data_IF_280977233718
#
_entry.id   IF_280977233718
#
_cell.length_a   1.000
_cell.length_b   1.000
_cell.length_c   1.000
_cell.angle_alpha   90.00
_cell.angle_beta   90.00
_cell.angle_gamma   90.00
#
_symmetry.space_group_name_H-M   'P 1'
#
loop_
_entity.id
_entity.type
_entity.pdbx_description
1 polymer ?
#
# COMPACT_ATOMS: atom_id res chain seq x y z
N UNK A 1 -13.64 -16.07 13.87
CA UNK A 1 -12.90 -14.56 14.71
C UNK A 1 -11.60 -14.68 13.64
N UNK A 2 -11.36 -13.19 13.83
CA UNK A 2 -10.32 -13.00 13.06
C UNK A 2 -8.68 -13.42 13.43
N UNK A 3 -8.03 -13.79 12.40
CA UNK A 3 -6.72 -14.42 13.18
C UNK A 3 -5.70 -14.08 12.47
N UNK A 4 -5.45 -12.68 11.49
CA UNK A 4 -4.62 -12.31 10.64
C UNK A 4 -5.33 -10.87 10.33
N UNK A 5 -4.88 -9.62 10.59
CA UNK A 5 -5.52 -8.04 10.24
C UNK A 5 -4.46 -7.57 9.53
N UNK A 6 -4.78 -7.13 8.47
CA UNK A 6 -4.29 -6.38 7.35
C UNK A 6 -4.55 -5.20 7.23
N UNK A 7 -3.47 -4.23 7.31
CA UNK A 7 -3.24 -2.32 7.22
C UNK A 7 -3.05 -1.73 6.22
N UNK A 8 -3.47 -0.95 5.46
CA UNK A 8 -3.09 -0.32 4.97
C UNK A 8 -2.12 1.36 6.09
N UNK A 9 -1.51 1.50 5.38
CA UNK A 9 -0.50 2.41 6.16
C UNK A 9 -1.16 4.14 6.04
N UNK A 10 -0.73 4.62 4.73
CA UNK A 10 -1.25 5.73 4.46
C UNK A 10 -2.70 6.59 4.09
N UNK A 11 -2.70 7.30 5.17
CA UNK A 11 -4.62 7.44 4.77
C UNK A 11 -5.49 6.16 5.66
N UNK A 12 -4.78 5.72 6.16
CA UNK A 12 -5.20 4.18 7.19
C UNK A 12 -5.11 4.41 8.46
N UNK A 13 -3.67 3.78 8.74
CA UNK A 13 -3.25 3.46 10.31
C UNK A 13 -2.10 4.69 10.23
N UNK A 14 -1.65 5.46 9.90
CA UNK A 14 -1.41 6.62 10.05
C UNK A 14 -2.03 7.86 10.04
N UNK A 15 -1.49 8.59 10.79
CA UNK A 15 -2.24 9.97 11.19
C UNK A 15 -1.49 10.91 9.91
N UNK A 16 -2.74 11.93 9.75
CA UNK A 16 -1.61 13.41 8.51
C UNK A 16 -0.53 13.68 8.53
N UNK A 17 0.21 12.96 9.59
CA UNK A 17 1.67 13.69 10.16
C UNK A 17 2.31 12.59 9.78
N UNK A 18 1.58 11.61 9.36
CA UNK A 18 2.94 10.15 8.85
C UNK A 18 3.08 9.22 9.89
N UNK A 19 2.73 9.79 11.48
CA UNK A 19 3.11 8.96 12.33
C UNK A 19 2.09 7.56 12.80
N UNK A 20 2.21 7.07 13.58
CA UNK A 20 1.50 5.82 14.40
C UNK A 20 1.33 6.64 15.76
N UNK A 21 -0.32 6.75 16.14
CA UNK A 21 -0.63 7.36 16.97
C UNK A 21 -0.20 6.52 18.29
N UNK A 22 -0.22 6.87 19.67
CA UNK A 22 -0.27 6.11 20.48
C UNK A 22 -1.47 4.83 20.87
N UNK A 23 -2.34 5.32 20.77
CA UNK A 23 -3.83 3.93 20.28
C UNK A 23 -3.57 3.32 19.46
N UNK A 24 -2.95 3.62 18.99
CA UNK A 24 -2.85 2.86 17.14
C UNK A 24 -1.65 1.79 17.73
N UNK A 25 -0.53 2.42 18.22
CA UNK A 25 0.49 1.20 18.61
C UNK A 25 -0.13 0.41 20.13
N UNK A 26 -0.94 1.03 21.08
CA UNK A 26 -1.49 -0.11 21.88
C UNK A 26 -2.45 -1.24 21.37
N UNK A 27 -2.97 -0.74 20.68
CA UNK A 27 -4.22 -1.53 20.36
C UNK A 27 -3.58 -2.45 19.28
N UNK A 28 -2.53 -2.38 18.34
CA UNK A 28 -1.67 -3.50 17.46
C UNK A 28 -0.81 -4.30 19.00
N UNK A 29 -0.33 -3.59 20.12
CA UNK A 29 0.19 -5.09 20.93
C UNK A 29 -1.30 -5.97 21.28
N UNK A 30 -2.29 -5.19 21.69
CA UNK A 30 -3.27 -6.00 22.08
C UNK A 30 -4.00 -6.74 21.06
N UNK A 31 -4.24 -6.87 20.09
CA UNK A 31 -4.03 -7.83 18.55
C UNK A 31 -3.33 -9.08 18.85
N UNK A 32 -1.80 -8.62 19.00
CA UNK A 32 -0.76 -9.65 19.13
C UNK A 32 -0.92 -10.62 20.57
N UNK A 33 -1.27 -10.37 21.41
CA UNK A 33 -1.93 -10.89 22.71
C UNK A 33 -2.80 -12.02 22.75
N UNK A 34 -3.61 -11.15 21.89
CA UNK A 34 -4.39 -12.10 21.43
C UNK A 34 -4.34 -13.15 20.23
N UNK A 35 -3.20 -13.23 20.03
CA UNK A 35 -2.88 -14.17 18.71
C UNK A 35 -3.31 -13.51 17.20
N UNK A 36 -3.57 -12.49 17.08
CA UNK A 36 -3.90 -12.10 16.00
C UNK A 36 -2.71 -11.80 15.11
N UNK A 37 -2.35 -12.45 13.58
CA UNK A 37 -1.13 -11.84 13.31
C UNK A 37 -1.15 -10.35 12.55
N UNK A 38 -0.09 -9.50 12.67
CA UNK A 38 -0.42 -8.43 11.96
C UNK A 38 0.07 -8.70 10.32
N UNK A 39 -0.41 -7.77 9.55
CA UNK A 39 0.61 -7.70 8.30
C UNK A 39 -0.14 -6.13 7.94
N UNK A 40 1.18 -5.40 7.51
CA UNK A 40 1.24 -3.87 6.57
C UNK A 40 1.29 -4.27 5.18
N UNK A 41 0.08 -3.68 4.58
CA UNK A 41 0.10 -3.86 3.42
C UNK A 41 -0.43 -2.16 2.55
N UNK A 42 1.26 -1.63 1.91
CA UNK A 42 1.50 -0.49 1.35
C UNK A 42 2.10 -0.41 0.25
N UNK A 43 1.72 0.80 0.02
CA UNK A 43 2.57 1.33 -1.42
C UNK A 43 4.23 1.82 -1.18
N UNK A 44 4.60 1.82 0.18
CA UNK A 44 5.93 2.34 0.44
C UNK A 44 6.88 0.65 0.20
N UNK A 45 8.09 1.55 0.32
CA UNK A 45 9.31 0.60 0.14
C UNK A 45 9.49 -0.55 0.89
N UNK A 46 9.68 -1.49 1.04
CA UNK A 46 10.22 -2.55 2.29
C UNK A 46 11.43 -2.07 3.11
N UNK A 47 12.31 -1.32 2.65
CA UNK A 47 13.57 -0.55 3.12
C UNK A 47 12.83 0.43 4.12
N UNK A 48 12.11 1.09 3.57
CA UNK A 48 11.67 2.07 4.44
C UNK A 48 10.65 1.53 5.50
N UNK A 49 9.76 0.50 5.11
CA UNK A 49 8.90 -0.54 6.20
C UNK A 49 9.87 -1.12 7.39
N UNK A 50 11.41 -1.42 7.01
CA UNK A 50 11.70 -2.14 8.16
C UNK A 50 12.00 -1.11 8.95
N UNK A 51 12.77 -0.06 8.33
CA UNK A 51 13.20 1.23 9.27
C UNK A 51 12.07 1.69 10.14
N UNK A 52 10.87 1.61 9.70
CA UNK A 52 9.90 2.49 10.63
C UNK A 52 9.64 1.01 11.91
N UNK A 53 9.18 0.13 11.18
CA UNK A 53 9.06 -1.05 12.30
C UNK A 53 10.28 -1.19 13.44
N UNK A 54 11.07 -1.14 12.78
CA UNK A 54 12.14 -1.36 13.69
C UNK A 54 12.44 0.00 14.74
N UNK A 55 12.12 0.87 13.99
CA UNK A 55 12.40 2.13 15.54
C UNK A 55 10.89 2.18 16.24
N UNK A 56 9.95 1.19 15.79
CA UNK A 56 8.82 1.19 17.08
C UNK A 56 8.47 -0.33 17.27
N UNK A 57 9.64 -1.09 17.39
CA UNK A 57 9.80 -2.70 17.99
C UNK A 57 8.70 -3.25 17.65
N UNK A 58 7.93 -3.08 16.42
CA UNK A 58 6.90 -3.75 15.87
C UNK A 58 7.15 -4.93 14.79
N UNK A 59 6.65 -5.82 15.23
CA UNK A 59 7.13 -7.16 14.51
C UNK A 59 5.73 -7.48 13.74
N UNK A 60 6.11 -7.42 12.32
CA UNK A 60 4.83 -7.73 11.50
C UNK A 60 4.91 -8.06 10.30
N UNK A 61 4.30 -8.74 9.67
CA UNK A 61 4.45 -9.41 7.86
C UNK A 61 4.38 -8.03 7.13
N UNK A 62 5.09 -7.97 6.46
CA UNK A 62 5.36 -6.85 5.05
C UNK A 62 4.44 -7.65 3.68
N UNK A 63 3.38 -6.49 3.52
CA UNK A 63 3.17 -6.21 1.39
C UNK A 63 3.88 -5.04 1.40
N UNK A 64 4.56 -4.38 0.52
CA UNK A 64 5.43 -3.81 0.30
C UNK A 64 5.11 -3.71 -1.47
N UNK A 65 5.68 -1.95 -1.53
CA UNK A 65 5.83 -1.76 -2.91
C UNK A 65 3.93 -2.64 -3.93
N UNK A 66 2.94 -1.67 -2.82
CA UNK A 66 1.27 -2.37 -3.65
C UNK A 66 1.28 -4.24 -3.70
N UNK A 67 2.09 -4.90 -3.18
CA UNK A 67 1.83 -5.92 -3.30
C UNK A 67 3.32 -6.86 -4.02
N UNK A 68 4.01 -6.02 -4.97
CA UNK A 68 5.20 -6.46 -5.26
C UNK A 68 6.34 -7.37 -4.83
N UNK A 69 6.34 -7.19 -3.45
CA UNK A 69 7.33 -7.88 -2.38
C UNK A 69 6.25 -8.41 -1.41
N UNK A 70 6.44 -9.74 -0.77
CA UNK A 70 6.16 -10.15 0.94
C UNK A 70 7.25 -10.46 1.61
N UNK A 71 7.56 -10.33 2.93
CA UNK A 71 8.55 -10.27 3.40
C UNK A 71 7.95 -10.79 4.89
N UNK A 72 8.39 -11.95 5.73
CA UNK A 72 8.26 -12.28 6.60
C UNK A 72 8.59 -11.88 7.99
N UNK A 73 8.45 -11.95 9.19
CA UNK A 73 8.40 -11.17 10.58
C UNK A 73 10.44 -11.27 10.66
N UNK A 74 10.99 -11.94 10.19
CA UNK A 74 12.35 -12.16 10.06
C UNK A 74 12.70 -11.25 8.85
N UNK A 75 12.27 -10.96 8.03
CA UNK A 75 13.04 -10.30 6.91
C UNK A 75 12.74 -10.98 5.70
N UNK A 76 12.68 -12.11 5.52
CA UNK A 76 13.02 -12.77 4.28
C UNK A 76 11.95 -12.65 3.21
N UNK A 77 12.19 -12.72 2.27
CA UNK A 77 11.13 -12.36 0.90
C UNK A 77 10.68 -13.80 0.67
N UNK A 78 9.33 -13.82 0.72
CA UNK A 78 8.16 -14.75 0.78
C UNK A 78 7.63 -14.61 -0.40
N UNK A 79 7.51 -13.69 -1.34
CA UNK A 79 7.29 -13.12 -2.66
C UNK A 79 7.73 -11.79 -3.37
N UNK A 80 8.01 -12.23 -4.93
CA UNK A 80 8.24 -11.20 -5.70
C UNK A 80 7.58 -11.05 -6.68
N UNK A 81 7.39 -9.80 -7.18
CA UNK A 81 6.69 -9.44 -8.37
C UNK A 81 7.52 -8.14 -9.46
N UNK A 82 7.85 -8.44 -10.11
CA UNK A 82 8.91 -7.49 -10.86
C UNK A 82 7.90 -6.96 -12.07
N UNK A 83 8.15 -6.12 -13.14
CA UNK A 83 7.59 -5.64 -14.16
C UNK A 83 8.35 -6.14 -15.01
N UNK A 84 7.68 -7.08 -15.97
CA UNK A 84 8.41 -7.16 -17.40
C UNK A 84 9.66 -6.44 -17.63
N UNK A 85 10.82 -6.32 -18.31
CA UNK A 85 11.55 -5.86 -18.71
C UNK A 85 11.29 -4.99 -20.11
N UNK A 86 10.38 -5.79 -20.78
CA UNK A 86 9.80 -4.93 -22.25
C UNK A 86 8.67 -3.48 -21.73
N UNK A 87 7.95 -4.46 -20.89
CA UNK A 87 6.74 -3.50 -20.15
C UNK A 87 7.85 -1.79 -19.41
N UNK A 88 8.35 -2.55 -18.46
CA UNK A 88 9.89 -1.38 -17.96
C UNK A 88 10.35 -0.53 -19.12
N UNK A 89 10.69 -1.11 -20.01
CA UNK A 89 11.14 -0.58 -21.30
C UNK A 89 10.85 0.36 -21.96
N UNK A 90 9.44 0.11 -22.38
CA UNK A 90 8.13 1.52 -22.59
C UNK A 90 7.84 2.26 -21.31
N UNK A 91 8.20 1.85 -20.33
CA UNK A 91 7.46 2.67 -19.79
C UNK A 91 8.85 4.09 -19.32
N UNK A 92 9.59 3.64 -19.27
CA UNK A 92 10.75 4.78 -18.87
C UNK A 92 11.32 5.74 -20.00
N UNK A 93 11.41 4.60 -21.46
CA UNK A 93 11.75 5.83 -22.60
C UNK A 93 10.79 5.94 -23.52
N UNK A 94 9.53 6.07 -23.56
CA UNK A 94 8.65 6.47 -24.17
C UNK A 94 8.28 7.80 -23.81
N UNK A 95 8.04 8.99 -24.95
CA UNK A 95 7.90 10.34 -24.12
C UNK A 95 6.35 10.44 -24.19
N UNK A 96 5.75 10.54 -22.90
CA UNK A 96 4.94 10.61 -22.42
C UNK A 96 4.04 12.03 -22.13
N UNK A 97 2.92 12.80 -22.55
CA UNK A 97 2.33 14.02 -22.88
C UNK A 97 1.55 14.25 -21.10
N UNK A 98 2.17 14.52 -20.63
CA UNK A 98 2.55 14.65 -19.00
C UNK A 98 3.59 15.44 -18.49
N UNK A 99 3.07 16.21 -17.24
CA UNK A 99 4.10 17.68 -16.65
C UNK A 99 4.47 16.39 -15.18
N UNK A 100 3.61 14.97 -15.19
CA UNK A 100 3.95 14.27 -13.86
C UNK A 100 5.52 13.58 -13.61
N UNK A 101 5.98 13.96 -12.40
CA UNK A 101 7.59 13.04 -12.23
C UNK A 101 7.44 11.76 -12.18
N UNK A 102 8.12 11.10 -12.44
CA UNK A 102 8.28 9.47 -13.19
C UNK A 102 9.42 9.13 -11.71
N UNK A 103 9.15 7.79 -11.55
CA UNK A 103 9.77 7.37 -10.12
C UNK A 103 9.58 5.94 -10.32
N UNK A 104 10.75 5.38 -10.22
CA UNK A 104 11.21 4.03 -10.31
C UNK A 104 11.22 3.40 -9.08
N UNK A 105 11.21 2.34 -9.06
CA UNK A 105 11.48 0.99 -7.56
C UNK A 105 12.24 0.13 -8.24
N UNK A 106 13.11 -0.51 -7.36
CA UNK A 106 13.79 -1.74 -7.62
C UNK A 106 14.10 -2.67 -5.58
N UNK A 107 14.68 -3.26 -5.65
CA UNK A 107 15.32 -4.02 -4.64
C UNK A 107 16.22 -2.86 -3.78
N UNK A 108 16.67 -2.40 -4.53
CA UNK A 108 17.81 -1.04 -3.85
C UNK A 108 17.27 0.46 -3.67
N UNK A 109 16.10 1.06 -3.61
CA UNK A 109 15.06 1.99 -3.56
C UNK A 109 14.63 2.57 -4.53
N UNK A 110 14.54 4.01 -4.25
CA UNK A 110 13.42 5.10 -5.21
C UNK A 110 14.35 5.69 -6.41
N UNK A 111 14.20 6.03 -7.41
CA UNK A 111 15.24 6.52 -8.46
C UNK A 111 14.17 7.42 -9.04
N UNK A 112 14.78 8.90 -9.46
CA UNK A 112 13.88 9.10 -10.48
C UNK A 112 15.45 10.22 -11.11
N UNK A 113 15.34 10.74 -12.69
CA UNK A 113 15.68 11.51 -13.36
C UNK A 113 16.27 13.02 -13.23
N UNK A 114 15.11 13.64 -12.42
CA UNK A 114 15.70 14.88 -11.48
C UNK A 114 14.94 15.02 -10.25
N UNK A 115 15.23 16.36 -9.73
CA UNK A 115 14.72 16.83 -8.00
C UNK A 115 13.98 16.69 -8.14
N UNK A 116 12.80 16.29 -6.45
CA UNK A 116 11.48 17.01 -6.59
C UNK A 116 11.52 17.22 -5.38
N UNK A 117 12.24 18.17 -4.58
CA UNK A 117 12.24 18.47 -3.16
C UNK A 117 10.65 18.23 -2.35
N UNK A 118 9.75 18.73 -2.71
CA UNK A 118 8.36 19.02 -2.28
C UNK A 118 8.19 17.24 -2.04
N UNK A 119 8.27 16.63 -2.75
CA UNK A 119 8.05 15.06 -2.84
C UNK A 119 8.59 14.19 -1.18
N UNK A 120 10.28 14.98 -0.89
CA UNK A 120 10.53 14.05 0.34
C UNK A 120 9.85 14.72 1.43
N UNK A 121 9.06 15.81 1.55
CA UNK A 121 8.27 15.68 2.92
C UNK A 121 7.21 15.00 3.65
N UNK A 122 6.94 14.21 2.73
CA UNK A 122 5.97 12.96 3.22
C UNK A 122 6.75 11.99 3.37
N UNK A 123 8.50 11.66 3.60
CA UNK A 123 9.02 11.04 3.70
C UNK A 123 10.03 11.34 4.94
N UNK A 124 10.09 12.59 5.65
CA UNK A 124 10.82 13.17 6.49
C UNK A 124 10.73 12.16 7.99
N UNK A 125 9.76 11.51 8.35
CA UNK A 125 9.56 10.30 9.35
C UNK A 125 10.23 9.42 9.13
N UNK A 126 10.44 8.65 7.99
CA UNK A 126 10.94 7.55 7.63
C UNK A 126 12.67 7.71 7.24
N UNK A 127 12.99 8.81 6.23
CA UNK A 127 14.16 9.46 6.14
C UNK A 127 14.34 8.81 4.67
N UNK A 128 13.52 8.15 4.18
CA UNK A 128 13.61 7.23 2.68
C UNK A 128 13.27 8.44 1.59
N UNK A 129 14.93 8.43 0.95
CA UNK A 129 14.74 9.39 -0.20
C UNK A 129 15.29 8.91 -2.04
N UNK A 130 15.14 9.42 -2.70
CA UNK A 130 15.28 8.83 -4.00
C UNK A 130 16.54 9.21 -4.49
N UNK A 131 17.17 8.58 -5.14
CA UNK A 131 18.58 8.76 -5.78
C UNK A 131 18.39 9.04 -7.35
N UNK A 132 19.17 10.25 -7.95
CA UNK A 132 19.33 10.66 -9.40
C UNK A 132 20.10 9.64 -9.94
N UNK A 133 19.35 9.53 -11.12
CA UNK A 133 20.14 8.43 -12.28
C UNK A 133 19.65 9.22 -13.69
N UNK A 134 20.79 8.33 -14.39
CA UNK A 134 20.43 8.46 -15.46
C UNK A 134 19.32 7.30 -16.15
N UNK A 135 17.91 7.44 -16.07
CA UNK A 135 16.82 6.18 -16.23
C UNK A 135 17.06 5.56 -17.35
N UNK A 136 17.61 6.40 -18.42
CA UNK A 136 18.18 5.11 -19.54
C UNK A 136 19.28 4.35 -18.88
N UNK A 137 20.01 4.22 -17.85
CA UNK A 137 21.02 3.31 -17.14
C UNK A 137 20.30 2.86 -16.34
N UNK A 138 19.05 2.34 -16.05
CA UNK A 138 17.83 2.04 -15.18
C UNK A 138 18.50 0.09 -15.49
N UNK A 139 18.28 -0.55 -14.73
CA UNK A 139 18.57 -1.94 -14.99
C UNK A 139 17.19 -2.39 -15.05
N UNK A 140 16.69 -2.66 -16.43
CA UNK A 140 15.77 -2.87 -17.06
C UNK A 140 14.49 -4.16 -16.30
N UNK A 141 15.66 -5.66 -15.97
CA UNK A 141 14.93 -6.85 -15.25
C UNK A 141 14.76 -6.64 -13.80
N UNK A 142 15.07 -5.69 -13.03
CA UNK A 142 15.01 -5.53 -11.59
C UNK A 142 14.09 -4.19 -10.86
N UNK A 143 13.20 -3.86 -12.38
CA UNK A 143 12.32 -2.86 -11.86
C UNK A 143 11.05 -3.28 -11.01
N UNK A 144 10.74 -3.29 -9.88
CA UNK A 144 9.42 -3.74 -9.30
C UNK A 144 7.93 -2.39 -9.70
N UNK A 145 8.47 -1.47 -9.74
CA UNK A 145 7.08 -0.71 -10.37
C UNK A 145 7.88 0.24 -10.66
N UNK A 146 7.07 1.07 -11.13
CA UNK A 146 6.67 3.09 -11.98
C UNK A 146 5.80 3.53 -11.41
N UNK A 147 5.84 4.72 -10.65
CA UNK A 147 5.27 5.88 -10.49
C UNK A 147 4.97 7.01 -11.11
N UNK A 148 3.89 7.38 -11.41
CA UNK A 148 3.67 9.04 -11.52
C UNK A 148 2.79 9.69 -10.53
N UNK A 149 4.09 10.53 -10.41
CA UNK A 149 3.15 11.46 -9.24
C UNK A 149 2.83 12.88 -9.79
N UNK A 150 1.64 13.96 -9.98
CA UNK A 150 1.55 14.72 -10.13
C UNK A 150 0.24 15.34 -10.00
N UNK A 151 -0.63 16.31 -11.00
CA UNK A 151 -1.69 16.54 -10.64
C UNK A 151 -2.76 15.06 -11.03
N UNK A 152 -4.05 15.38 -10.28
CA UNK A 152 -4.98 14.42 -10.59
C UNK A 152 -5.00 14.23 -12.20
N UNK A 153 -5.71 15.07 -12.94
CA UNK A 153 -6.71 15.52 -14.12
C UNK A 153 -5.83 15.05 -15.43
N UNK A 154 -4.22 15.62 -14.83
CA UNK A 154 -2.98 15.32 -15.84
C UNK A 154 -2.57 13.54 -15.59
N UNK A 155 -2.19 13.12 -14.45
CA UNK A 155 -2.23 11.22 -14.10
C UNK A 155 -3.89 10.98 -14.83
N UNK A 156 -4.60 11.21 -14.79
CA UNK A 156 -5.55 10.43 -14.92
C UNK A 156 -5.88 10.09 -16.71
N UNK A 157 -5.04 11.50 -17.73
CA UNK A 157 -4.66 12.08 -19.23
C UNK A 157 -3.70 11.19 -19.32
N UNK A 158 -2.58 11.01 -18.32
CA UNK A 158 -1.43 9.60 -18.32
C UNK A 158 -2.27 8.43 -18.52
N UNK A 159 -2.87 8.23 -17.18
CA UNK A 159 -3.42 6.34 -17.54
C UNK A 159 -3.95 6.20 -19.00
N UNK A 160 -5.16 6.56 -19.50
CA UNK A 160 -5.38 6.22 -20.57
C UNK A 160 -4.36 6.07 -21.63
N UNK A 161 -3.41 6.90 -21.99
CA UNK A 161 -2.03 6.54 -22.78
C UNK A 161 -1.44 5.39 -22.45
N UNK A 162 -0.71 5.20 -21.12
CA UNK A 162 -0.37 4.41 -20.72
C UNK A 162 -1.50 2.83 -21.13
N UNK A 163 -2.59 2.76 -20.79
CA UNK A 163 -3.39 2.01 -20.61
C UNK A 163 -3.56 2.11 -22.32
N UNK A 164 -3.23 2.42 -23.33
CA UNK A 164 -3.63 2.29 -24.83
C UNK A 164 -1.92 1.71 -25.53
N UNK A 165 -0.57 1.70 -25.12
CA UNK A 165 -0.03 1.55 -24.89
C UNK A 165 0.80 0.27 -24.25
N UNK A 166 0.09 -0.16 -23.24
CA UNK A 166 0.52 -1.13 -22.57
C UNK A 166 -0.63 -2.60 -22.44
N UNK A 167 -1.57 -2.13 -22.68
CA UNK A 167 -3.35 -3.00 -22.45
C UNK A 167 -3.41 -3.82 -21.40
N UNK A 168 -3.07 -5.33 -21.58
CA UNK A 168 -3.56 -6.26 -20.27
C UNK A 168 -1.64 -6.55 -19.59
N UNK A 169 -0.72 -5.90 -20.34
CA UNK A 169 0.48 -6.02 -19.94
C UNK A 169 1.10 -5.61 -18.28
N UNK A 170 0.20 -4.77 -17.99
CA UNK A 170 0.55 -4.01 -16.60
C UNK A 170 -0.73 -3.57 -16.05
N UNK A 171 -0.77 -3.91 -14.32
CA UNK A 171 -1.89 -3.28 -14.01
C UNK A 171 -1.45 -1.45 -13.55
N UNK A 172 -2.19 -1.19 -13.59
CA UNK A 172 -2.41 0.41 -13.81
C UNK A 172 -3.75 0.62 -12.35
N UNK A 173 -3.16 1.58 -11.41
CA UNK A 173 -3.60 1.86 -9.87
C UNK A 173 -3.35 3.23 -9.61
N UNK A 174 -4.29 4.02 -9.14
CA UNK A 174 -3.97 5.44 -8.12
C UNK A 174 -4.11 4.91 -7.03
N UNK A 175 -2.60 4.68 -5.97
CA UNK A 175 -2.80 4.79 -4.81
C UNK A 175 -2.36 5.82 -4.00
N UNK A 176 -2.64 7.49 -4.67
CA UNK A 176 -3.35 8.44 -4.07
C UNK A 176 -4.03 9.12 -5.17
N UNK A 177 -4.40 10.40 -4.94
CA UNK A 177 -4.83 10.99 -5.94
C UNK A 177 -4.15 11.76 -6.61
N UNK A 178 -2.87 12.13 -6.54
CA UNK A 178 -1.55 12.35 -7.36
C UNK A 178 -0.32 11.47 -7.48
N UNK A 179 -0.71 10.28 -7.03
CA UNK A 179 0.53 9.04 -7.98
C UNK A 179 -0.25 8.07 -8.50
N UNK A 180 -0.54 7.77 -9.64
CA UNK A 180 -0.21 6.73 -10.42
C UNK A 180 0.43 5.65 -10.73
N UNK A 181 0.53 4.12 -10.02
CA UNK A 181 1.25 3.58 -10.10
C UNK A 181 0.82 2.15 -11.40
N UNK A 182 2.76 2.32 -11.88
CA UNK A 182 2.64 0.92 -12.75
C UNK A 182 2.89 -0.25 -12.18
N UNK A 183 2.16 -1.37 -12.39
CA UNK A 183 2.60 -2.38 -11.39
C UNK A 183 2.56 -4.14 -12.93
N UNK A 184 3.37 -4.70 -12.03
CA UNK A 184 3.12 -6.63 -12.52
C UNK A 184 1.71 -6.74 -12.73
N UNK A 185 1.36 -7.12 -13.89
CA UNK A 185 -0.21 -8.12 -14.23
C UNK A 185 -0.48 -8.86 -12.95
N UNK A 186 -1.54 -8.93 -12.11
CA UNK A 186 -2.35 -9.27 -11.12
C UNK A 186 -1.66 -9.13 -10.17
N UNK A 187 -0.41 -8.61 -9.64
CA UNK A 187 0.01 -7.39 -8.84
C UNK A 187 -1.02 -6.72 -7.90
N UNK A 188 -1.65 -7.05 -6.31
CA UNK A 188 -1.89 -5.92 -5.91
C UNK A 188 -1.99 -6.31 -4.22
N UNK A 189 -2.60 -5.50 -3.85
CA UNK A 189 -2.36 -5.72 -2.23
C UNK A 189 -3.42 -7.17 -1.81
N UNK A 190 -4.54 -7.26 -2.47
CA UNK A 190 -5.14 -8.49 -2.14
C UNK A 190 -4.52 -10.00 -2.56
N UNK A 191 -3.82 -9.77 -4.15
CA UNK A 191 -2.97 -11.32 -4.36
C UNK A 191 -2.10 -11.40 -3.58
N UNK A 192 -1.61 -10.09 -2.79
CA UNK A 192 -0.34 -10.70 -1.70
C UNK A 192 -0.43 -11.08 -0.74
N UNK A 193 -1.74 -10.35 0.10
CA UNK A 193 -2.43 -10.83 1.08
C UNK A 193 -2.83 -12.66 0.91
N UNK A 194 -2.87 -13.04 -0.43
CA UNK A 194 -3.54 -14.24 -0.70
C UNK A 194 -1.87 -14.84 -0.67
N UNK A 195 -0.84 -14.97 -1.34
CA UNK A 195 0.53 -16.01 -0.80
C UNK A 195 0.58 -15.63 0.83
N UNK A 196 0.42 -14.40 1.43
CA UNK A 196 0.81 -14.51 2.61
C UNK A 196 -0.08 -16.14 3.51
N UNK A 197 -1.28 -15.39 3.46
CA UNK A 197 -1.87 -16.37 3.92
C UNK A 197 -2.03 -17.58 3.85
N UNK A 198 -2.09 -18.17 2.46
CA UNK A 198 -1.56 -19.38 1.98
C UNK A 198 0.19 -19.92 2.90
N UNK A 199 1.10 -18.98 2.76
CA UNK A 199 2.22 -19.03 3.60
C UNK A 199 1.87 -19.64 5.21
N UNK A 200 0.94 -18.90 5.66
CA UNK A 200 0.40 -19.08 6.99
C UNK A 200 -0.34 -20.18 7.14
N UNK A 201 -1.14 -20.38 6.41
CA UNK A 201 -2.16 -21.99 6.65
C UNK A 201 -3.46 -20.90 7.14
N UNK A 202 -4.06 -19.99 6.68
CA UNK A 202 -5.11 -18.97 6.52
C UNK A 202 -5.90 -18.82 5.64
N UNK A 203 -7.08 -19.07 5.91
CA UNK A 203 -8.03 -18.04 5.13
C UNK A 203 -8.39 -16.72 5.01
N UNK A 204 -8.60 -16.27 3.71
CA UNK A 204 -8.96 -14.62 3.88
C UNK A 204 -10.10 -14.58 4.19
N UNK A 205 -11.18 -15.71 4.45
CA UNK A 205 -12.23 -15.50 5.72
C UNK A 205 -11.68 -15.08 7.18
N UNK A 206 -10.68 -15.94 7.54
CA UNK A 206 -10.00 -15.70 8.79
C UNK A 206 -9.52 -13.78 8.74
N UNK A 207 -9.57 -13.21 7.76
CA UNK A 207 -8.40 -11.64 7.89
C UNK A 207 -9.33 -10.64 8.06
N UNK A 208 -9.36 -9.87 8.66
CA UNK A 208 -9.49 -8.69 8.21
C UNK A 208 -8.59 -7.38 7.77
N UNK A 209 -9.15 -6.65 7.28
CA UNK A 209 -8.21 -5.53 6.32
C UNK A 209 -8.87 -4.07 6.56
N UNK A 210 -7.94 -2.95 6.38
CA UNK A 210 -8.16 -1.60 6.35
C UNK A 210 -8.07 -1.03 5.49
N UNK A 211 -8.51 -0.02 4.69
CA UNK A 211 -7.48 0.90 3.90
C UNK A 211 -8.57 2.13 3.53
N UNK A 212 -8.12 2.89 2.34
CA UNK A 212 -8.74 4.02 2.08
C UNK A 212 -9.03 4.27 0.46
N UNK A 213 -7.80 3.48 -0.28
CA UNK A 213 -7.54 4.24 -1.64
C UNK A 213 -7.78 2.67 -2.28
N UNK A 214 -7.54 3.31 -3.68
CA UNK A 214 -7.96 2.55 -5.08
C UNK A 214 -7.03 1.22 -5.07
N UNK A 215 -5.90 1.50 -5.04
CA UNK A 215 -4.80 -0.22 -3.84
C UNK A 215 -5.42 -0.89 -3.31
N UNK A 216 -6.53 -0.49 -1.96
CA UNK A 216 -6.62 -1.37 -1.45
C UNK A 216 -8.01 -2.29 -1.94
N UNK A 217 -8.81 -1.67 -3.03
CA UNK A 217 -10.06 -2.38 -3.58
C UNK A 217 -10.00 -4.18 -3.08
N UNK A 218 -8.64 -4.83 -3.99
CA UNK A 218 -8.66 -6.26 -3.87
C UNK A 218 -8.34 -6.85 -2.55
N UNK A 219 -7.87 -6.04 -2.01
CA UNK A 219 -7.86 -6.89 -0.35
C UNK A 219 -9.04 -6.81 0.50
N UNK A 220 -9.49 -5.34 0.64
CA UNK A 220 -10.79 -5.53 1.61
C UNK A 220 -12.04 -6.51 0.41
N UNK A 221 -11.80 -6.45 -0.85
CA UNK A 221 -13.02 -6.79 -1.36
C UNK A 221 -12.91 -8.55 -1.00
N UNK A 222 -12.07 -9.13 -0.56
CA UNK A 222 -11.47 -10.34 -0.47
C UNK A 222 -11.17 -11.05 0.54
N UNK A 223 -11.63 -9.87 1.90
CA UNK A 223 -11.54 -10.50 2.73
C UNK A 223 -12.79 -10.84 3.76
N UNK A 224 -12.20 -11.90 5.02
CA UNK A 224 -13.66 -11.87 5.71
C UNK A 224 -14.81 -10.96 6.42
N UNK A 225 -13.74 -9.78 6.85
CA UNK A 225 -14.28 -8.86 7.08
C UNK A 225 -13.03 -7.23 6.78
N UNK A 226 -13.65 -6.31 5.46
CA UNK A 226 -13.28 -5.44 4.90
C UNK A 226 -13.78 -4.16 5.53
N UNK A 227 -12.65 -3.26 6.02
CA UNK A 227 -13.04 -1.75 6.33
C UNK A 227 -12.65 -0.99 5.91
N UNK A 228 -13.36 0.13 5.29
CA UNK A 228 -13.03 1.67 4.66
C UNK A 228 -12.96 2.83 5.91
N UNK A 229 -12.26 3.45 5.54
CA UNK A 229 -12.27 4.61 6.33
C UNK A 229 -12.61 5.74 5.97
N UNK A 230 -13.03 6.48 6.91
CA UNK A 230 -13.69 8.11 6.78
C UNK A 230 -12.81 9.05 5.25
N UNK A 231 -12.07 8.66 5.30
CA UNK A 231 -11.32 9.49 4.29
C UNK A 231 -11.07 9.26 3.17
N UNK A 232 -11.97 7.93 2.63
CA UNK A 232 -11.18 7.26 1.70
C UNK A 232 -11.83 7.72 0.65
N UNK A 233 -11.17 7.39 -0.75
CA UNK A 233 -11.48 8.04 -2.16
C UNK A 233 -13.18 7.43 -2.53
N UNK A 234 -13.73 8.24 -3.01
CA UNK A 234 -15.16 8.55 -3.59
C UNK A 234 -15.42 7.16 -4.24
N UNK A 235 -14.19 6.86 -5.50
CA UNK A 235 -14.05 5.87 -6.09
C UNK A 235 -14.17 4.29 -5.21
N UNK A 236 -13.59 4.22 -4.11
CA UNK A 236 -13.38 3.12 -3.20
C UNK A 236 -14.68 2.69 -2.92
N UNK A 237 -15.18 3.60 -2.58
CA UNK A 237 -16.88 3.93 -1.47
C UNK A 237 -17.64 3.22 -2.19
N UNK A 238 -17.57 3.59 -3.78
CA UNK A 238 -18.97 3.33 -4.93
C UNK A 238 -18.28 1.56 -5.45
N UNK A 239 -17.53 1.46 -5.61
CA UNK A 239 -16.85 -0.13 -5.70
C UNK A 239 -17.58 -0.85 -4.67
N UNK A 240 -17.18 -0.29 -3.33
CA UNK A 240 -17.42 -1.53 -1.96
C UNK A 240 -18.12 -1.57 -1.18
N UNK A 241 -19.45 -1.01 -1.89
CA UNK A 241 -20.42 -0.08 -0.72
C UNK A 241 -21.12 -1.13 0.36
N UNK A 242 -20.71 -2.13 0.09
CA UNK A 242 -21.40 -2.93 1.03
C UNK A 242 -20.48 -3.28 2.13
N UNK A 243 -19.34 -2.51 1.90
CA UNK A 243 -18.54 -2.68 3.54
C UNK A 243 -18.56 -1.39 4.41
N UNK A 244 -18.32 -1.92 5.93
CA UNK A 244 -18.54 -0.61 6.90
C UNK A 244 -17.59 0.72 6.81
N UNK A 245 -17.52 1.98 6.92
CA UNK A 245 -17.16 2.68 6.56
C UNK A 245 -16.88 3.39 8.70
N UNK A 246 -15.20 2.90 8.88
CA UNK A 246 -15.11 3.50 10.33
C UNK A 246 -14.86 5.25 10.18
N UNK A 247 -14.35 5.70 11.37
CA UNK A 247 -13.90 7.04 11.45
C UNK A 247 -12.51 7.20 10.45
N UNK A 248 -12.39 8.43 10.25
CA UNK A 248 -10.99 8.93 9.92
C UNK A 248 -10.07 9.01 10.33
N UNK A 249 -8.86 8.77 9.39
CA UNK A 249 -7.29 7.98 10.05
C UNK A 249 -6.61 9.50 11.15
N UNK A 250 -7.06 10.80 10.84
CA UNK A 250 -6.73 11.81 11.96
C UNK A 250 -7.20 11.50 13.77
N UNK A 251 -8.57 10.44 13.33
CA UNK A 251 -9.02 10.07 14.78
C UNK A 251 -8.47 9.23 15.13
N UNK A 252 -7.27 8.06 14.47
CA UNK A 252 -7.25 7.28 14.74
C UNK A 252 -8.51 5.65 14.87
N UNK A 253 -9.22 6.12 14.00
CA UNK A 253 -10.36 5.40 13.93
C UNK A 253 -10.04 3.72 13.59
N UNK A 254 -9.32 3.60 12.98
CA UNK A 254 -8.75 1.51 13.39
C UNK A 254 -8.42 1.31 14.32
N UNK A 255 -7.51 2.16 14.98
CA UNK A 255 -7.65 1.89 16.61
C UNK A 255 -9.28 1.47 17.80
N UNK A 256 -9.91 3.21 17.52
CA UNK A 256 -11.32 2.91 17.66
C UNK A 256 -12.15 1.92 17.81
N UNK A 257 -12.18 1.41 16.12
CA UNK A 257 -13.17 0.65 15.75
C UNK A 257 -12.64 -1.05 16.27
N UNK A 258 -11.03 -1.54 16.35
CA UNK A 258 -10.47 -2.34 17.30
C UNK A 258 -10.61 -2.43 18.19
N UNK A 259 -10.56 -1.51 19.19
CA UNK A 259 -10.80 -1.50 20.69
C UNK A 259 -12.38 -1.95 21.45
N UNK A 260 -13.17 -1.02 20.43
CA UNK A 260 -14.48 -2.01 20.70
C UNK A 260 -14.88 -3.25 20.19
N UNK A 261 -13.74 -3.87 18.90
CA UNK A 261 -13.78 -5.16 18.47
C UNK A 261 -13.61 -6.73 19.38
N UNK A 262 -12.36 -5.63 20.18
CA UNK A 262 -11.70 -6.63 21.16
C UNK A 262 -12.44 -6.53 22.93
N UNK A 263 -13.41 -5.06 22.96
CA UNK A 263 -13.90 -5.32 24.26
C UNK A 263 -15.29 -5.70 24.55
N UNK A 264 -16.22 -5.37 23.02
CA UNK A 264 -17.60 -5.54 23.11
C UNK A 264 -17.34 -6.61 21.88
N UNK A 265 -17.08 -7.36 21.86
CA UNK A 265 -17.44 -8.53 20.15
C UNK A 265 -18.72 -8.47 20.16
N UNK A 266 -19.58 -8.80 20.35
CA UNK A 266 -21.26 -8.78 20.60
C UNK A 266 -22.13 -7.37 20.41
N UNK A 267 -21.63 -6.24 20.00
CA UNK A 267 -22.10 -5.14 20.17
C UNK A 267 -21.96 -4.34 18.66
N UNK A 268 -22.98 -3.62 17.85
CA UNK A 268 -22.60 -3.40 16.93
C UNK A 268 -21.52 -1.94 16.91
N UNK A 269 -20.92 -1.84 16.26
CA UNK A 269 -19.99 -0.51 16.06
C UNK A 269 -20.99 0.09 15.35
N UNK A 270 -21.10 1.77 16.43
CA UNK A 270 -21.48 3.20 15.45
C UNK A 270 -20.01 4.08 15.42
N UNK A 271 -19.33 4.46 13.89
CA UNK A 271 -18.48 5.53 13.95
C UNK A 271 -19.35 6.80 14.64
N UNK A 272 -18.53 7.54 15.17
CA UNK A 272 -18.67 9.01 15.84
C UNK A 272 -18.56 9.81 14.64
#
# INVERSE_FOLDING_TARGET
>A
MARLAAFDMDGTLLMPDHHLGEKTLSTLARLRERDITLTFATGRHALEMQHILGALSLDAYLITGNGTRVHSLEGELLHRDDLPADVAELVLYQQWDTRASMHIFNDDGWFTGKEIPALLQAFVYSGFRYQIIDVKKMPLGSVTKICFCGDHDDLTRLQIQLYEALGERAHLCFSATDCLEVLPVGCNKGAALTVLTQHLGLSLRDCMAFGDAMNDREMLGSVGSGFIMGNAMPQLRAELPHLLVIGHCRNQAVSHYLTHWLDYPHLPYSPE
#
